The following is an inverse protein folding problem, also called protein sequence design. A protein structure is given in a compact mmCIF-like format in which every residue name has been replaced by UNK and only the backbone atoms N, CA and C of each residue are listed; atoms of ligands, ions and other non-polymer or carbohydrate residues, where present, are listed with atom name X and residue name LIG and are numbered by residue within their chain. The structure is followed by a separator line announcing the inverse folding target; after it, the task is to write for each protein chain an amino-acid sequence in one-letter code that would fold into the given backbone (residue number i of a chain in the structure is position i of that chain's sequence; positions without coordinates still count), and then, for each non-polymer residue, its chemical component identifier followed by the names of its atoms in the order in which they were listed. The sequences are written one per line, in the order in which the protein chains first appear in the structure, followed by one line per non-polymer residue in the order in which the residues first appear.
data_IF_505667738845
#
_entry.id   IF_505667738845
#
_cell.length_a   1.000
_cell.length_b   1.000
_cell.length_c   1.000
_cell.angle_alpha   90.00
_cell.angle_beta   90.00
_cell.angle_gamma   90.00
#
_symmetry.space_group_name_H-M   'P 1'
#
loop_
_entity.id
_entity.type
_entity.pdbx_description
1 polymer ?
#
# COMPACT_ATOMS: atom_id res chain seq x y z
N UNK A 1 -14.82 3.71 32.24
CA UNK A 1 -14.14 5.23 32.29
C UNK A 1 -14.89 6.04 31.61
N UNK A 2 -15.74 6.76 32.43
CA UNK A 2 -17.05 8.06 31.88
C UNK A 2 -16.06 9.11 30.28
N UNK A 3 -16.84 8.76 29.58
CA UNK A 3 -17.02 9.23 28.57
C UNK A 3 -17.79 10.61 28.02
N UNK A 4 -17.06 12.00 28.41
CA UNK A 4 -17.24 13.37 27.75
C UNK A 4 -17.65 13.00 26.63
N UNK A 5 -17.59 12.60 25.62
CA UNK A 5 -17.82 12.53 24.04
C UNK A 5 -19.26 12.09 23.80
N UNK A 6 -19.33 10.72 24.29
CA UNK A 6 -20.67 10.49 24.52
C UNK A 6 -21.57 10.59 24.92
N UNK A 7 -21.49 11.41 25.91
CA UNK A 7 -22.57 12.08 26.31
C UNK A 7 -22.95 13.48 25.75
N UNK A 8 -21.89 14.37 25.21
CA UNK A 8 -22.18 15.10 23.87
C UNK A 8 -22.40 14.23 22.84
N UNK A 9 -22.61 13.35 22.44
CA UNK A 9 -23.05 12.85 20.77
C UNK A 9 -24.11 12.58 21.19
N UNK A 10 -24.64 11.86 22.65
CA UNK A 10 -26.24 11.42 22.71
C UNK A 10 -27.20 12.40 22.65
N UNK A 11 -26.73 13.82 23.39
CA UNK A 11 -27.52 14.79 23.64
C UNK A 11 -27.69 15.28 22.32
N UNK A 12 -26.72 15.59 21.16
CA UNK A 12 -26.61 15.85 20.14
C UNK A 12 -28.14 15.07 18.93
N UNK A 13 -27.87 13.82 19.16
CA UNK A 13 -28.71 12.53 18.91
C UNK A 13 -30.46 12.96 19.25
N UNK A 14 -30.52 13.39 20.17
CA UNK A 14 -31.55 13.49 21.23
C UNK A 14 -32.08 14.93 20.90
N UNK A 15 -31.29 15.90 20.34
CA UNK A 15 -31.84 17.28 19.99
C UNK A 15 -31.53 18.16 21.15
N UNK A 16 -30.77 17.53 22.43
CA UNK A 16 -31.47 18.79 23.87
C UNK A 16 -29.56 19.70 22.92
N UNK A 17 -30.10 20.96 23.89
CA UNK A 17 -29.51 21.77 24.12
C UNK A 17 -28.40 21.48 25.40
N UNK A 18 -27.41 21.99 25.65
CA UNK A 18 -26.67 21.74 26.99
C UNK A 18 -27.47 22.59 28.14
N UNK A 19 -28.21 23.38 27.95
CA UNK A 19 -28.76 24.13 29.02
C UNK A 19 -30.04 23.16 29.14
N UNK A 20 -30.93 22.79 28.12
CA UNK A 20 -31.97 22.26 28.62
C UNK A 20 -31.49 20.68 29.70
N UNK A 21 -30.50 20.07 29.15
CA UNK A 21 -30.06 18.96 30.05
C UNK A 21 -29.52 19.40 31.51
N UNK A 22 -29.01 20.25 31.24
CA UNK A 22 -28.56 20.95 32.72
C UNK A 22 -29.63 21.36 33.70
N UNK A 23 -30.80 21.88 33.09
CA UNK A 23 -31.80 22.07 33.48
C UNK A 23 -32.92 21.16 34.02
N UNK A 24 -32.37 20.35 33.57
CA UNK A 24 -33.36 18.87 33.90
C UNK A 24 -32.45 18.24 35.23
N UNK A 25 -31.46 18.55 34.88
CA UNK A 25 -30.79 17.28 35.82
C UNK A 25 -30.62 18.53 37.17
N UNK A 26 -31.17 19.74 37.47
CA UNK A 26 -31.29 20.64 38.16
C UNK A 26 -29.85 21.30 38.46
N UNK A 27 -28.68 21.58 37.62
CA UNK A 27 -27.47 21.96 37.47
C UNK A 27 -27.25 23.24 37.05
N UNK A 28 -25.93 23.77 37.03
CA UNK A 28 -25.74 24.96 36.22
C UNK A 28 -25.28 24.55 34.94
N UNK A 29 -24.70 25.35 33.52
CA UNK A 29 -24.81 25.38 32.31
C UNK A 29 -23.18 24.63 31.96
N UNK A 30 -22.41 25.29 32.94
CA UNK A 30 -21.39 25.03 33.12
C UNK A 30 -20.29 23.76 33.45
N UNK A 31 -21.22 23.25 34.63
CA UNK A 31 -21.31 22.17 35.32
C UNK A 31 -21.54 21.14 34.10
N UNK A 32 -22.35 20.65 33.70
CA UNK A 32 -22.84 20.12 32.58
C UNK A 32 -21.67 20.05 31.06
N UNK A 33 -21.61 21.24 31.24
CA UNK A 33 -20.37 21.60 29.53
C UNK A 33 -18.62 21.17 30.38
N UNK A 34 -18.71 20.84 31.72
CA UNK A 34 -17.31 20.45 32.37
C UNK A 34 -17.46 18.82 32.03
N UNK A 35 -18.62 18.38 32.06
CA UNK A 35 -18.75 16.78 32.14
C UNK A 35 -18.52 16.42 30.20
N UNK A 36 -19.14 17.13 29.24
CA UNK A 36 -18.89 17.03 28.01
C UNK A 36 -17.64 17.16 27.41
N UNK A 37 -16.18 18.04 28.37
CA UNK A 37 -15.02 18.75 27.83
C UNK A 37 -14.01 17.57 28.42
N UNK A 38 -15.00 16.25 29.20
CA UNK A 38 -13.79 15.71 30.50
C UNK A 38 -13.38 16.27 31.57
N UNK A 39 -13.24 17.13 31.86
CA UNK A 39 -13.13 18.44 33.07
C UNK A 39 -13.55 17.87 33.96
N UNK A 40 -14.89 17.15 34.09
CA UNK A 40 -15.48 16.49 35.56
C UNK A 40 -15.93 15.29 34.82
N UNK A 41 -16.56 14.66 36.02
CA UNK A 41 -17.54 13.74 35.69
C UNK A 41 -18.88 13.91 36.61
N UNK A 42 -19.87 13.58 36.02
CA UNK A 42 -21.13 13.25 36.77
C UNK A 42 -20.93 12.42 38.11
N UNK A 43 -21.75 13.04 39.03
CA UNK A 43 -21.81 11.93 39.96
C UNK A 43 -22.85 10.48 39.52
N UNK A 44 -23.03 9.60 40.42
CA UNK A 44 -23.61 8.52 40.42
C UNK A 44 -25.21 9.04 40.32
N UNK A 45 -25.88 9.96 41.11
CA UNK A 45 -27.21 10.23 40.76
C UNK A 45 -27.32 10.96 39.16
N UNK A 46 -26.17 11.67 38.81
CA UNK A 46 -26.85 12.65 37.71
C UNK A 46 -26.41 11.84 36.69
N UNK A 47 -25.23 10.54 36.30
CA UNK A 47 -25.42 9.60 35.65
C UNK A 47 -26.41 8.85 35.28
N UNK A 48 -27.14 8.50 36.77
CA UNK A 48 -28.42 7.45 36.13
C UNK A 48 -29.12 8.63 35.56
N UNK A 49 -29.85 9.70 36.17
CA UNK A 49 -30.61 10.53 35.61
C UNK A 49 -30.29 10.77 34.00
N UNK A 50 -29.12 10.84 33.96
CA UNK A 50 -28.76 11.14 32.23
C UNK A 50 -28.64 10.04 31.27
N UNK A 51 -28.72 8.67 32.06
CA UNK A 51 -29.07 7.35 31.37
C UNK A 51 -30.71 7.53 30.77
N UNK A 52 -31.49 7.48 31.86
CA UNK A 52 -33.11 7.86 31.76
C UNK A 52 -33.19 8.85 30.72
N UNK A 53 -32.89 10.24 30.61
CA UNK A 53 -33.19 11.18 29.88
C UNK A 53 -32.75 10.83 28.90
N UNK A 54 -31.57 10.13 28.08
CA UNK A 54 -30.55 10.38 26.88
C UNK A 54 -31.40 8.91 26.63
N UNK A 55 -32.25 7.92 27.32
CA UNK A 55 -32.40 6.52 27.08
C UNK A 55 -31.34 5.47 26.71
N UNK A 56 -30.30 5.61 27.55
CA UNK A 56 -29.16 4.60 26.94
C UNK A 56 -29.28 3.86 28.34
N UNK A 57 -28.16 2.85 28.67
CA UNK A 57 -27.67 2.04 29.50
C UNK A 57 -26.68 3.02 30.13
N UNK A 58 -25.96 3.12 31.62
CA UNK A 58 -25.26 3.60 32.51
C UNK A 58 -23.86 3.78 31.52
N UNK A 59 -23.62 2.01 31.04
CA UNK A 59 -22.23 1.68 30.49
C UNK A 59 -22.35 2.27 29.20
N UNK A 60 -22.95 2.99 28.57
CA UNK A 60 -22.79 4.07 28.04
C UNK A 60 -22.11 5.13 27.55
N UNK A 61 -21.85 5.38 28.97
CA UNK A 61 -20.93 6.68 28.73
C UNK A 61 -19.79 6.30 29.57
N UNK A 62 -19.17 4.93 29.93
CA UNK A 62 -18.12 4.27 30.32
C UNK A 62 -17.17 4.09 29.13
N UNK A 63 -16.89 4.24 28.21
CA UNK A 63 -16.24 3.71 27.12
C UNK A 63 -16.43 4.64 26.11
N UNK A 64 -15.46 5.51 25.16
CA UNK A 64 -15.94 6.28 23.68
C UNK A 64 -16.31 4.95 22.64
N UNK A 65 -16.04 4.17 22.90
CA UNK A 65 -16.27 2.85 21.57
C UNK A 65 -17.89 2.59 22.04
N UNK A 66 -18.93 2.29 21.14
CA UNK A 66 -19.87 1.71 20.70
C UNK A 66 -20.02 0.01 21.02
N UNK A 67 -18.85 -0.39 20.04
CA UNK A 67 -18.85 -1.78 20.88
C UNK A 67 -18.74 -2.22 22.22
N UNK A 68 -17.67 -1.52 23.04
CA UNK A 68 -17.87 -1.74 24.34
C UNK A 68 -19.62 -1.99 25.48
N UNK A 69 -20.22 -1.12 24.97
CA UNK A 69 -21.71 -0.65 25.31
C UNK A 69 -22.58 -1.42 24.62
N UNK A 70 -22.12 -1.97 23.26
CA UNK A 70 -23.27 -2.99 23.40
C UNK A 70 -22.79 -4.32 23.73
N UNK A 71 -21.36 -4.87 23.66
CA UNK A 71 -21.05 -6.02 24.10
C UNK A 71 -21.27 -6.15 25.72
N UNK A 72 -21.74 -4.74 26.66
CA UNK A 72 -21.86 -5.08 27.86
C UNK A 72 -23.57 -5.99 27.84
N UNK A 73 -24.49 -5.37 26.87
CA UNK A 73 -25.26 -5.64 26.88
C UNK A 73 -26.02 -7.33 26.24
N UNK A 74 -24.94 -7.77 25.95
CA UNK A 74 -24.98 -9.75 25.23
C UNK A 74 -25.15 -10.19 26.38
N UNK A 75 -26.08 -11.64 26.01
CA UNK A 75 -26.41 -12.29 26.71
C UNK A 75 -24.80 -13.27 27.05
N UNK A 76 -24.51 -14.30 28.03
CA UNK A 76 -23.19 -14.87 27.99
C UNK A 76 -23.37 -15.90 26.96
N UNK A 77 -23.99 -16.36 26.06
CA UNK A 77 -22.97 -16.86 24.78
C UNK A 77 -22.71 -16.27 23.42
N UNK A 78 -23.69 -14.63 23.38
CA UNK A 78 -22.96 -14.27 22.48
C UNK A 78 -21.94 -13.36 23.13
N UNK A 79 -21.50 -12.87 24.29
CA UNK A 79 -20.46 -12.57 25.15
C UNK A 79 -19.03 -13.24 24.15
N UNK A 80 -19.21 -15.10 24.36
CA UNK A 80 -18.21 -15.72 24.19
C UNK A 80 -17.91 -15.57 22.54
N UNK A 81 -18.75 -15.72 22.32
CA UNK A 81 -18.92 -15.37 20.38
C UNK A 81 -17.91 -14.20 20.13
N UNK A 82 -18.44 -13.27 20.95
CA UNK A 82 -18.07 -11.87 20.30
C UNK A 82 -16.32 -11.68 20.82
N UNK A 83 -15.69 -12.69 21.91
CA UNK A 83 -14.37 -12.63 22.42
C UNK A 83 -13.42 -13.19 21.72
N UNK A 84 -14.46 -14.27 21.55
CA UNK A 84 -13.62 -15.74 19.97
C UNK A 84 -13.04 -14.62 19.01
N UNK A 85 -14.08 -13.99 18.79
CA UNK A 85 -13.71 -13.06 17.47
C UNK A 85 -13.06 -11.92 17.27
N UNK A 86 -13.26 -11.42 18.29
CA UNK A 86 -11.77 -10.08 18.37
C UNK A 86 -10.92 -10.66 18.95
N UNK A 87 -10.99 -12.07 19.67
CA UNK A 87 -9.12 -12.72 19.83
C UNK A 87 -8.70 -13.30 18.48
N UNK A 88 -9.93 -13.36 17.40
CA UNK A 88 -9.12 -13.83 16.26
C UNK A 88 -8.69 -12.93 15.13
N UNK A 89 -9.46 -11.43 15.27
CA UNK A 89 -9.06 -10.64 14.18
C UNK A 89 -7.51 -10.18 15.06
N UNK A 90 -7.57 -10.13 16.09
CA UNK A 90 -6.07 -9.83 17.05
C UNK A 90 -5.06 -10.59 16.30
N UNK A 91 -5.18 -11.95 16.23
CA UNK A 91 -4.35 -13.28 15.48
C UNK A 91 -4.08 -12.95 14.04
N UNK A 92 -5.18 -12.33 13.53
CA UNK A 92 -4.41 -12.08 12.27
C UNK A 92 -3.72 -10.86 11.63
N UNK A 93 -4.16 -9.91 12.86
CA UNK A 93 -3.94 -8.44 12.63
C UNK A 93 -2.33 -8.64 12.98
N UNK A 94 -1.87 -9.58 14.21
CA UNK A 94 -0.91 -9.67 14.51
C UNK A 94 0.27 -10.75 13.74
N UNK A 95 -0.24 -11.28 13.06
CA UNK A 95 0.14 -12.14 11.74
C UNK A 95 0.91 -11.16 10.75
N UNK A 96 -0.07 -10.39 10.33
CA UNK A 96 0.13 -9.42 9.27
C UNK A 96 1.30 -8.56 10.18
N UNK A 97 1.16 -7.95 11.07
CA UNK A 97 2.64 -7.28 11.72
C UNK A 97 3.79 -8.09 11.51
N UNK A 98 3.35 -9.35 11.96
CA UNK A 98 5.03 -10.09 12.13
C UNK A 98 4.96 -10.92 10.99
N UNK A 99 4.65 -10.75 9.91
CA UNK A 99 4.90 -11.03 8.68
C UNK A 99 5.97 -9.69 8.23
N UNK A 100 7.81 -10.50 8.80
CA UNK A 100 8.58 -10.17 8.62
C UNK A 100 9.14 -10.19 6.76
N UNK A 101 8.47 -9.01 6.20
CA UNK A 101 9.12 -9.17 4.71
C UNK A 101 9.93 -9.81 4.70
N UNK A 102 10.39 -10.98 4.47
CA UNK A 102 11.82 -10.99 4.39
C UNK A 102 12.54 -10.27 2.84
N UNK A 103 13.21 -9.24 3.25
CA UNK A 103 13.81 -8.12 1.97
C UNK A 103 14.76 -9.17 1.42
N UNK A 104 14.78 -9.20 -0.07
CA UNK A 104 15.67 -10.18 -1.02
C UNK A 104 16.30 -9.16 -1.96
N UNK A 105 17.69 -9.22 -1.23
CA UNK A 105 18.72 -8.47 -1.89
C UNK A 105 18.62 -9.03 -3.63
N UNK A 106 18.44 -8.16 -4.51
CA UNK A 106 18.89 -8.06 -6.20
C UNK A 106 19.76 -7.02 -6.76
N UNK A 107 20.89 -7.00 -7.08
CA UNK A 107 22.21 -6.21 -8.05
C UNK A 107 21.43 -5.77 -8.91
N UNK A 108 21.16 -4.57 -9.24
CA UNK A 108 21.02 -3.80 -10.48
C UNK A 108 21.65 -2.93 -11.09
N UNK A 109 21.52 -3.16 -12.46
CA UNK A 109 22.92 -2.92 -13.04
C UNK A 109 22.12 -1.22 -13.70
N UNK A 110 23.62 -0.40 -13.37
CA UNK A 110 22.90 0.94 -13.57
C UNK A 110 23.14 1.34 -14.71
N UNK A 111 23.81 1.07 -15.80
CA UNK A 111 23.78 0.90 -16.90
C UNK A 111 23.89 -0.07 -17.43
N UNK A 112 22.91 -1.12 -18.32
CA UNK A 112 22.78 -1.89 -19.26
C UNK A 112 23.40 -2.29 -20.36
N UNK A 113 24.20 -0.81 -20.84
CA UNK A 113 25.24 -0.81 -22.27
C UNK A 113 26.54 -1.42 -21.69
N UNK A 114 27.04 -1.68 -20.00
CA UNK A 114 28.79 -2.16 -19.80
C UNK A 114 28.12 -3.81 -20.15
N UNK A 115 27.05 -4.44 -20.01
CA UNK A 115 27.15 -6.00 -20.13
C UNK A 115 27.21 -6.53 -21.50
N UNK A 116 26.88 -5.25 -22.22
CA UNK A 116 26.83 -5.69 -24.22
C UNK A 116 28.13 -5.82 -24.66
N UNK A 117 28.87 -6.19 -24.30
CA UNK A 117 30.38 -6.71 -24.89
C UNK A 117 30.90 -8.35 -25.43
N UNK A 118 30.59 -8.04 -26.80
CA UNK A 118 30.59 -9.60 -27.44
C UNK A 118 31.82 -10.16 -26.06
N UNK A 119 30.97 -11.23 -25.98
CA UNK A 119 31.92 -12.40 -25.48
C UNK A 119 32.89 -12.43 -24.59
N UNK A 120 32.61 -11.63 -23.36
CA UNK A 120 33.24 -11.20 -21.83
C UNK A 120 32.06 -11.85 -20.65
N UNK A 121 32.42 -12.53 -20.41
CA UNK A 121 31.68 -13.13 -18.92
C UNK A 121 31.82 -11.80 -18.11
N UNK A 122 30.36 -11.54 -17.26
CA UNK A 122 30.67 -10.79 -16.20
C UNK A 122 32.37 -10.33 -15.40
N UNK A 123 32.77 -9.73 -15.86
CA UNK A 123 33.71 -9.08 -15.04
C UNK A 123 33.57 -8.08 -14.30
N UNK A 124 33.79 -8.61 -12.83
CA UNK A 124 33.59 -7.31 -11.67
C UNK A 124 33.65 -6.14 -11.38
N UNK A 125 33.25 -5.17 -12.59
CA UNK A 125 33.59 -3.99 -12.69
C UNK A 125 32.29 -2.76 -13.16
N UNK A 126 31.42 -3.50 -13.18
CA UNK A 126 29.87 -2.76 -13.27
C UNK A 126 28.92 -2.14 -12.45
N UNK A 127 29.34 -0.94 -12.37
CA UNK A 127 28.59 -0.50 -11.19
C UNK A 127 27.28 -0.67 -11.22
N UNK A 128 26.84 -1.82 -9.72
CA UNK A 128 25.20 -1.90 -9.36
C UNK A 128 25.01 -1.25 -7.89
N UNK A 129 23.47 -1.58 -8.03
CA UNK A 129 22.90 -0.89 -6.97
C UNK A 129 22.11 -2.23 -6.09
N UNK A 130 22.49 -2.26 -5.05
CA UNK A 130 21.79 -3.16 -4.44
C UNK A 130 20.34 -2.62 -4.08
N UNK A 131 19.14 -3.28 -4.07
CA UNK A 131 17.44 -2.88 -4.02
C UNK A 131 17.16 -4.38 -3.96
N UNK A 132 15.99 -3.87 -2.52
CA UNK A 132 15.34 -4.97 -1.74
C UNK A 132 13.73 -4.97 -3.05
N UNK A 133 13.29 -6.36 -2.78
CA UNK A 133 11.98 -6.65 -3.49
C UNK A 133 11.44 -7.76 -1.70
N UNK A 134 10.00 -7.42 -2.29
CA UNK A 134 9.07 -7.89 -0.70
C UNK A 134 8.87 -9.30 -1.56
N UNK A 135 9.44 -10.21 -2.55
CA UNK A 135 9.56 -11.23 -2.47
C UNK A 135 10.95 -12.11 -3.20
N UNK A 136 10.56 -12.80 -3.60
CA UNK A 136 11.81 -13.74 -4.33
C UNK A 136 11.66 -13.48 -5.24
N UNK A 137 12.40 -13.47 -6.20
CA UNK A 137 12.47 -12.96 -7.69
C UNK A 137 13.83 -14.22 -7.95
N UNK A 138 13.24 -14.97 -9.21
CA UNK A 138 13.49 -16.05 -9.81
C UNK A 138 13.69 -16.05 -11.50
N UNK A 139 14.73 -16.93 -12.03
CA UNK A 139 14.91 -17.18 -13.62
C UNK A 139 15.23 -15.57 -14.47
N UNK A 140 15.89 -14.85 -13.56
CA UNK A 140 16.48 -13.73 -14.63
C UNK A 140 17.98 -14.03 -14.28
N UNK A 141 18.69 -13.40 -15.51
CA UNK A 141 20.27 -13.73 -15.32
C UNK A 141 20.16 -11.97 -14.81
N UNK A 142 20.12 -10.76 -15.51
CA UNK A 142 20.39 -9.00 -14.57
C UNK A 142 19.01 -8.80 -14.66
N UNK A 143 19.23 -7.57 -14.19
CA UNK A 143 18.49 -6.83 -13.35
C UNK A 143 18.65 -5.15 -13.93
N UNK A 144 18.03 -4.33 -14.41
CA UNK A 144 18.21 -3.05 -14.30
C UNK A 144 16.78 -2.48 -14.12
N UNK A 145 17.50 -0.82 -13.74
CA UNK A 145 16.86 0.01 -13.57
C UNK A 145 15.23 0.60 -15.07
N UNK A 146 13.94 0.68 -14.67
CA UNK A 146 12.80 0.90 -15.92
C UNK A 146 12.70 2.71 -15.53
N UNK A 147 13.31 3.33 -16.86
CA UNK A 147 13.05 5.12 -16.67
C UNK A 147 12.18 5.42 -17.70
N UNK A 148 11.40 5.94 -17.08
CA UNK A 148 10.84 7.42 -18.13
C UNK A 148 9.07 6.07 -18.24
N UNK A 149 8.42 7.31 -18.79
CA UNK A 149 7.01 6.81 -18.93
C UNK A 149 6.17 6.26 -20.19
N UNK A 150 7.41 5.58 -21.01
CA UNK A 150 6.94 4.84 -22.08
C UNK A 150 6.37 3.87 -22.11
N UNK A 151 6.87 3.20 -21.17
CA UNK A 151 5.79 1.81 -20.93
C UNK A 151 5.29 1.65 -19.54
N UNK A 152 4.34 2.26 -19.64
CA UNK A 152 3.64 2.49 -18.81
C UNK A 152 1.97 1.96 -19.39
N UNK A 153 0.75 1.86 -18.69
CA UNK A 153 0.71 1.45 -16.80
C UNK A 153 1.43 0.27 -16.83
N UNK A 154 2.35 -0.52 -17.73
CA UNK A 154 2.40 -1.92 -16.99
C UNK A 154 3.61 -2.28 -16.25
N UNK A 155 4.51 -1.11 -17.04
CA UNK A 155 5.76 -0.83 -16.56
C UNK A 155 6.30 0.71 -15.94
N UNK A 156 6.51 0.52 -14.30
CA UNK A 156 6.07 2.35 -14.14
C UNK A 156 7.82 2.66 -14.10
N UNK A 157 7.97 4.16 -14.08
CA UNK A 157 9.07 4.49 -13.60
C UNK A 157 9.70 4.38 -12.68
N UNK A 158 11.07 3.96 -12.29
CA UNK A 158 11.58 3.65 -11.03
C UNK A 158 11.41 1.75 -10.51
N UNK A 159 10.96 1.30 -10.97
CA UNK A 159 10.79 -0.12 -11.20
C UNK A 159 12.07 -0.83 -11.51
N UNK A 160 12.51 -1.78 -11.29
CA UNK A 160 13.47 -3.08 -11.92
C UNK A 160 12.64 -3.80 -12.42
N UNK A 161 13.42 -4.24 -13.90
CA UNK A 161 13.30 -4.92 -14.73
C UNK A 161 14.03 -6.15 -14.32
N UNK A 162 13.55 -7.21 -14.34
CA UNK A 162 14.10 -8.77 -15.07
C UNK A 162 14.18 -9.22 -15.99
N UNK A 163 15.56 -9.53 -16.35
CA UNK A 163 15.72 -9.92 -17.71
C UNK A 163 16.30 -11.54 -17.59
N UNK A 164 15.96 -12.27 -18.83
CA UNK A 164 16.39 -13.47 -18.92
C UNK A 164 16.96 -13.08 -20.30
N UNK A 165 18.79 -13.24 -20.61
CA UNK A 165 19.31 -12.91 -21.29
C UNK A 165 18.90 -13.94 -22.37
N UNK A 166 18.35 -13.70 -23.26
CA UNK A 166 17.74 -14.57 -24.75
C UNK A 166 17.86 -12.85 -25.65
N UNK A 167 18.28 -14.30 -27.44
CA UNK A 167 17.85 -13.45 -28.49
C UNK A 167 16.44 -12.78 -28.13
N UNK A 168 16.31 -12.15 -29.65
CA UNK A 168 14.78 -11.78 -29.93
C UNK A 168 14.43 -13.29 -30.43
N UNK A 169 13.02 -13.66 -29.49
CA UNK A 169 12.38 -14.79 -29.45
C UNK A 169 10.93 -14.83 -29.93
N UNK A 170 10.59 -13.78 -29.78
CA UNK A 170 9.07 -13.62 -29.75
C UNK A 170 8.46 -12.60 -30.24
N UNK A 171 7.40 -12.14 -30.84
CA UNK A 171 6.82 -10.50 -31.80
C UNK A 171 5.77 -10.23 -30.57
N UNK A 172 6.21 -8.77 -30.36
CA UNK A 172 4.84 -8.18 -29.14
C UNK A 172 5.67 -8.46 -27.84
N UNK A 173 6.63 -9.32 -27.44
CA UNK A 173 7.32 -9.16 -26.24
C UNK A 173 8.53 -7.98 -25.45
N UNK A 174 8.19 -7.53 -24.93
CA UNK A 174 9.57 -7.12 -24.04
C UNK A 174 10.97 -7.17 -23.90
N UNK A 175 11.27 -6.33 -24.29
CA UNK A 175 13.16 -6.58 -24.33
C UNK A 175 13.76 -5.17 -24.23
N UNK A 176 14.95 -5.95 -23.05
CA UNK A 176 15.97 -4.89 -22.88
C UNK A 176 17.19 -4.85 -24.09
N UNK A 177 17.39 -3.76 -24.64
CA UNK A 177 17.86 -3.70 -26.04
C UNK A 177 19.02 -2.57 -25.94
N UNK A 178 19.87 -2.36 -26.23
CA UNK A 178 20.75 -1.35 -26.51
C UNK A 178 20.61 -1.14 -28.13
N UNK A 179 20.23 0.26 -28.75
CA UNK A 179 20.72 0.73 -30.05
C UNK A 179 20.87 2.18 -29.89
N UNK A 180 22.09 2.42 -30.97
CA UNK A 180 23.07 3.15 -31.19
C UNK A 180 23.46 4.06 -30.08
N UNK A 181 23.94 2.87 -28.76
CA UNK A 181 24.47 3.38 -27.28
C UNK A 181 23.38 3.93 -26.51
N UNK A 182 22.48 3.64 -26.76
CA UNK A 182 21.11 3.98 -25.53
C UNK A 182 20.41 2.23 -25.29
N UNK A 183 19.76 2.51 -23.86
CA UNK A 183 19.30 1.40 -23.40
C UNK A 183 18.07 2.15 -23.30
N UNK A 184 16.72 0.96 -23.94
CA UNK A 184 15.50 0.94 -23.99
C UNK A 184 15.01 -0.43 -23.58
N UNK A 185 13.69 -0.37 -23.19
CA UNK A 185 12.61 -1.63 -22.49
C UNK A 185 11.61 -1.53 -23.69
N UNK A 186 10.99 -1.64 -24.70
CA UNK A 186 10.31 -1.85 -25.57
C UNK A 186 9.60 -2.93 -25.77
N UNK A 187 8.37 -2.93 -26.63
CA UNK A 187 7.82 -4.12 -27.08
C UNK A 187 8.42 -4.23 -28.52
N UNK A 188 8.79 -5.43 -28.95
CA UNK A 188 9.72 -5.77 -30.07
C UNK A 188 8.66 -6.51 -31.37
N UNK A 189 8.87 -6.29 -32.50
CA UNK A 189 8.16 -6.86 -33.65
C UNK A 189 9.37 -7.05 -34.64
N UNK A 190 9.69 -8.13 -35.30
CA UNK A 190 9.75 -8.44 -36.80
C UNK A 190 9.18 -7.92 -37.80
N UNK A 191 10.51 -7.07 -38.95
CA UNK A 191 10.00 -6.32 -39.90
C UNK A 191 11.20 -7.12 -41.34
N UNK A 192 10.63 -6.74 -41.99
CA UNK A 192 11.56 -7.36 -43.23
C UNK A 192 13.11 -7.09 -42.89
N UNK A 193 13.38 -6.02 -42.76
CA UNK A 193 14.55 -5.43 -42.88
C UNK A 193 15.02 -4.67 -41.21
N UNK A 194 14.48 -5.39 -40.12
CA UNK A 194 14.74 -4.81 -39.04
C UNK A 194 13.80 -5.25 -38.11
N UNK A 195 13.81 -4.26 -37.24
CA UNK A 195 12.66 -4.74 -36.03
C UNK A 195 11.86 -3.44 -35.69
N UNK A 196 10.62 -3.45 -35.51
CA UNK A 196 10.14 -2.26 -35.23
C UNK A 196 9.79 -2.33 -33.51
N UNK A 197 10.37 -1.40 -33.11
CA UNK A 197 10.43 -0.64 -31.36
C UNK A 197 9.03 0.01 -31.25
N UNK A 198 7.77 -0.62 -29.70
CA UNK A 198 6.83 -0.34 -29.55
C UNK A 198 7.21 0.33 -27.97
N UNK A 199 5.85 1.21 -28.15
CA UNK A 199 5.77 1.62 -25.98
C UNK A 199 4.22 1.19 -26.30
N UNK A 200 4.15 0.66 -24.96
CA UNK A 200 2.68 1.25 -24.40
C UNK A 200 2.17 1.99 -24.41
N UNK A 201 2.85 2.92 -24.12
CA UNK A 201 2.52 4.36 -23.43
C UNK A 201 2.23 5.37 -25.17
N UNK A 202 1.46 5.49 -25.77
CA UNK A 202 1.62 5.82 -26.97
C UNK A 202 1.91 7.44 -26.56
N UNK A 203 1.28 8.05 -25.86
CA UNK A 203 1.49 9.71 -25.83
C UNK A 203 3.09 9.84 -25.91
N UNK A 204 3.39 10.92 -26.66
CA UNK A 204 4.82 10.75 -27.36
C UNK A 204 5.76 10.48 -27.46
N UNK A 205 5.37 8.69 -27.25
CA UNK A 205 6.44 7.62 -27.70
C UNK A 205 5.87 7.37 -29.27
N UNK A 206 6.33 7.28 -30.31
CA UNK A 206 5.78 6.99 -31.65
C UNK A 206 6.43 5.73 -31.61
N UNK A 207 6.32 4.53 -32.33
CA UNK A 207 6.63 3.14 -33.13
C UNK A 207 8.14 4.03 -33.46
N UNK A 208 9.54 2.95 -33.44
CA UNK A 208 10.43 3.60 -34.36
C UNK A 208 10.92 2.13 -35.17
N UNK A 209 11.13 2.46 -36.15
CA UNK A 209 12.01 1.11 -36.96
C UNK A 209 13.63 0.99 -36.35
N UNK A 210 14.15 -0.18 -36.55
CA UNK A 210 15.82 -0.08 -35.74
C UNK A 210 15.91 -1.14 -37.70
N UNK A 211 17.03 -0.74 -37.97
CA UNK A 211 17.69 -1.32 -39.76
C UNK A 211 18.22 -2.53 -38.87
N UNK A 212 18.16 -3.83 -39.60
CA UNK A 212 19.18 -4.53 -39.24
C UNK A 212 21.01 -3.98 -39.50
N UNK A 213 20.94 -2.59 -40.27
CA UNK A 213 22.19 -1.88 -40.70
C UNK A 213 22.70 -1.06 -39.51
N UNK A 214 21.86 -0.89 -38.12
CA UNK A 214 21.94 0.01 -37.14
C UNK A 214 22.70 -1.11 -36.28
N UNK A 215 23.50 -0.16 -35.25
CA UNK A 215 24.32 -0.63 -34.22
C UNK A 215 23.61 -1.14 -33.11
N UNK A 216 22.98 -2.21 -33.47
CA UNK A 216 21.41 -2.98 -32.12
C UNK A 216 22.18 -4.11 -31.51
N UNK A 217 21.72 -4.06 -30.61
CA UNK A 217 22.01 -5.39 -29.84
C UNK A 217 20.44 -6.02 -28.64
N UNK A 218 19.66 -6.89 -28.79
CA UNK A 218 18.63 -7.74 -27.86
C UNK A 218 19.68 -8.49 -26.93
N UNK A 219 19.75 -7.38 -25.73
CA UNK A 219 20.08 -8.08 -24.38
C UNK A 219 19.43 -9.02 -23.56
N UNK A 220 18.03 -8.96 -23.72
CA UNK A 220 16.79 -9.96 -23.34
C UNK A 220 15.74 -9.91 -23.04
N UNK A 221 15.03 -10.61 -22.66
CA UNK A 221 13.44 -10.53 -22.31
C UNK A 221 13.56 -10.32 -21.09
N UNK A 222 12.68 -9.26 -21.28
CA UNK A 222 11.76 -8.65 -19.71
C UNK A 222 10.78 -9.86 -19.05
N UNK A 223 11.31 -10.86 -17.98
CA UNK A 223 10.40 -11.53 -17.54
C UNK A 223 9.76 -11.42 -16.15
N UNK A 224 9.85 -10.68 -15.50
CA UNK A 224 9.16 -9.91 -14.32
C UNK A 224 9.45 -8.35 -14.20
N UNK A 225 8.83 -7.70 -13.26
CA UNK A 225 9.52 -6.68 -12.96
C UNK A 225 9.04 -5.88 -11.55
N UNK A 226 9.70 -5.78 -10.55
CA UNK A 226 9.31 -4.79 -9.44
C UNK A 226 9.49 -3.29 -8.90
N UNK A 227 8.91 -3.01 -7.65
CA UNK A 227 9.33 -2.03 -7.50
C UNK A 227 10.06 -1.96 -6.18
N UNK A 228 11.23 -1.47 -6.25
CA UNK A 228 12.11 -1.40 -5.08
C UNK A 228 11.37 -1.53 -3.12
N UNK A 229 11.72 -2.33 -2.36
CA UNK A 229 10.69 -1.56 -1.10
C UNK A 229 12.30 -0.96 0.19
N UNK A 230 12.09 0.34 0.18
CA UNK A 230 13.05 0.46 1.51
C UNK A 230 14.54 1.09 0.40
N UNK A 231 14.08 2.72 0.90
CA UNK A 231 15.44 3.04 1.31
C UNK A 231 15.74 3.63 2.71
#
# INVERSE_FOLDING_TARGET
MFSGSRLKEKRLEKKFSQVELANHLKINRSSYNSWETGRAKPNQKNLLALAQILNVPITYFESEYAIVSNFLQLNASNKELAENYVEDLLKVQQKEVNKITSLFPIEVLDDIRLSAGPGQGFTNEYETTTVYSDKEQYGFDLATWISGTSMEPTYLDGEVALIRETGFDYDGAVYALVWNGQTYIKKLYREKNGLRMVSINKTNNPDRFISSDDDFRVVGKVIGHFMPVGD
#
